data_IF_568665204096
#
_entry.id   IF_568665204096
#
_cell.length_a   1.000
_cell.length_b   1.000
_cell.length_c   1.000
_cell.angle_alpha   90.00
_cell.angle_beta   90.00
_cell.angle_gamma   90.00
#
_symmetry.space_group_name_H-M   'P 1'
#
loop_
_entity.id
_entity.type
_entity.pdbx_description
1 polymer ?
#
# COMPACT_ATOMS: atom_id res chain seq x y z
N UNK A 1 6.35 6.40 -13.02
CA UNK A 1 5.51 6.71 -12.86
C UNK A 1 3.91 6.40 -13.08
N UNK A 2 3.78 6.70 -14.37
CA UNK A 2 2.44 5.94 -14.90
C UNK A 2 2.14 4.54 -15.09
N UNK A 3 3.07 3.61 -15.58
CA UNK A 3 2.54 2.59 -15.17
C UNK A 3 2.29 1.82 -14.25
N UNK A 4 2.95 2.45 -13.05
CA UNK A 4 3.04 2.22 -11.29
C UNK A 4 1.28 2.25 -11.20
N UNK A 5 0.74 3.48 -11.63
CA UNK A 5 -0.26 4.14 -11.03
C UNK A 5 -1.58 3.14 -11.74
N UNK A 6 -1.08 2.95 -12.99
CA UNK A 6 -2.27 1.94 -13.55
C UNK A 6 -2.30 0.46 -12.99
N UNK A 7 -0.95 -0.19 -12.84
CA UNK A 7 -0.88 -1.66 -11.99
C UNK A 7 -1.51 -1.52 -10.76
N UNK A 8 -1.03 0.00 -10.03
CA UNK A 8 -1.96 -0.49 -8.18
C UNK A 8 -3.23 0.52 -8.57
N UNK A 9 -3.90 0.53 -9.62
CA UNK A 9 -5.15 1.17 -9.34
C UNK A 9 -5.44 2.75 -8.78
N UNK A 10 -4.56 3.20 -8.58
CA UNK A 10 -4.82 4.38 -8.24
C UNK A 10 -4.53 5.62 -9.44
N UNK A 11 -4.50 5.47 -10.34
CA UNK A 11 -4.54 5.59 -11.52
C UNK A 11 -5.18 7.86 -11.30
N UNK A 12 -4.23 8.82 -10.88
CA UNK A 12 -4.52 9.99 -10.44
C UNK A 12 -5.09 11.00 -11.39
N UNK A 13 -4.48 10.12 -12.85
CA UNK A 13 -5.32 11.34 -14.13
C UNK A 13 -4.53 12.03 -14.39
N UNK A 14 -3.02 12.58 -13.71
CA UNK A 14 -2.07 13.45 -14.28
C UNK A 14 -1.37 13.14 -15.48
N UNK A 15 -1.05 12.21 -15.80
CA UNK A 15 -1.08 11.38 -17.07
C UNK A 15 -1.95 10.30 -17.85
N UNK A 16 -1.79 10.63 -19.40
CA UNK A 16 -3.31 9.87 -19.53
C UNK A 16 -3.19 10.06 -21.00
N UNK A 17 -3.33 8.72 -22.06
CA UNK A 17 -3.05 8.00 -22.86
C UNK A 17 -4.20 9.07 -23.78
N UNK A 18 -3.34 9.84 -25.09
CA UNK A 18 -4.35 10.84 -25.66
C UNK A 18 -4.49 9.87 -27.06
N UNK A 19 -3.69 8.91 -27.69
CA UNK A 19 -3.33 8.51 -28.76
C UNK A 19 -4.69 6.90 -28.58
N UNK A 20 -4.60 6.43 -29.75
CA UNK A 20 -5.60 5.58 -29.75
C UNK A 20 -4.88 3.72 -29.17
N UNK A 21 -3.86 4.10 -29.68
CA UNK A 21 -2.47 2.71 -29.40
C UNK A 21 -2.78 2.98 -27.68
N UNK A 22 -1.86 4.38 -27.26
CA UNK A 22 -2.09 4.22 -26.14
C UNK A 22 -3.38 3.85 -25.06
N UNK A 23 -4.65 4.32 -25.52
CA UNK A 23 -5.42 3.55 -25.15
C UNK A 23 -5.68 1.89 -24.83
N UNK A 24 -5.72 1.16 -25.63
CA UNK A 24 -5.18 0.16 -25.91
C UNK A 24 -4.51 -0.65 -25.13
N UNK A 25 -3.44 0.16 -25.23
CA UNK A 25 -1.62 -0.51 -24.54
C UNK A 25 -1.97 -0.71 -23.12
N UNK A 26 -2.87 0.57 -22.91
CA UNK A 26 -3.23 0.55 -21.00
C UNK A 26 -4.37 -0.14 -20.90
N UNK A 27 -5.16 -0.42 -21.08
CA UNK A 27 -6.48 -1.55 -21.04
C UNK A 27 -6.15 -2.83 -20.97
N UNK A 28 -4.70 -3.08 -22.02
CA UNK A 28 -4.02 -4.55 -21.98
C UNK A 28 -3.37 -4.50 -20.68
N UNK A 29 -2.33 -3.62 -20.28
CA UNK A 29 -1.37 -3.41 -19.49
C UNK A 29 -2.49 -3.46 -18.31
N UNK A 30 -3.69 -3.04 -17.91
CA UNK A 30 -4.60 -2.61 -16.77
C UNK A 30 -5.00 -4.31 -16.40
N UNK A 31 -5.71 -4.92 -17.26
CA UNK A 31 -6.23 -6.21 -17.11
C UNK A 31 -4.93 -6.96 -16.75
N UNK A 32 -4.08 -7.29 -17.20
CA UNK A 32 -2.99 -8.24 -16.90
C UNK A 32 -2.38 -7.83 -15.37
N UNK A 33 -2.10 -6.42 -15.25
CA UNK A 33 -1.56 -5.94 -13.89
C UNK A 33 -2.60 -6.44 -12.87
N UNK A 34 -3.88 -6.53 -12.97
CA UNK A 34 -4.53 -6.37 -12.04
C UNK A 34 -4.46 -8.22 -11.16
N UNK A 35 -4.65 -9.51 -12.38
CA UNK A 35 -4.37 -10.49 -12.10
C UNK A 35 -2.68 -10.71 -11.25
N UNK A 36 -1.58 -9.75 -12.03
CA UNK A 36 -0.39 -10.32 -11.53
C UNK A 36 -0.23 -9.59 -9.99
N UNK A 37 -0.83 -8.12 -9.67
CA UNK A 37 -0.87 -8.07 -8.60
C UNK A 37 -1.44 -8.28 -7.69
N UNK A 38 -3.19 -9.37 -7.71
CA UNK A 38 -3.75 -9.99 -6.67
C UNK A 38 -2.75 -11.03 -6.27
N UNK A 39 -2.87 -11.73 -6.95
CA UNK A 39 -1.75 -12.84 -6.90
C UNK A 39 -0.24 -12.81 -6.37
N UNK A 40 0.58 -11.47 -6.34
CA UNK A 40 1.46 -11.27 -5.73
C UNK A 40 0.72 -10.82 -4.38
N UNK A 41 -0.30 -9.99 -4.06
CA UNK A 41 -0.51 -9.49 -3.01
C UNK A 41 -0.96 -10.74 -1.85
N UNK A 42 -1.83 -12.00 -2.88
CA UNK A 42 -2.17 -13.01 -2.33
C UNK A 42 -0.95 -13.89 -1.43
N UNK A 43 0.36 -14.12 -2.78
CA UNK A 43 1.54 -15.30 -2.18
C UNK A 43 2.15 -13.96 -0.87
N UNK A 44 2.54 -12.71 -1.04
CA UNK A 44 2.80 -12.05 0.20
C UNK A 44 2.22 -12.27 1.51
N UNK A 45 0.80 -12.20 1.20
CA UNK A 45 -0.46 -12.64 2.51
C UNK A 45 0.47 -13.81 3.25
N UNK A 46 0.12 -15.00 2.47
CA UNK A 46 0.69 -16.56 2.51
C UNK A 46 1.87 -16.51 3.20
N UNK A 47 3.29 -15.96 2.64
CA UNK A 47 4.37 -15.78 3.61
C UNK A 47 4.27 -15.22 4.60
N UNK A 48 3.75 -14.05 4.91
CA UNK A 48 3.50 -12.94 6.04
C UNK A 48 2.54 -14.05 7.21
N UNK A 49 1.76 -14.72 6.73
CA UNK A 49 0.96 -15.37 7.47
C UNK A 49 1.97 -16.72 8.19
N UNK A 50 2.79 -17.14 7.23
CA UNK A 50 3.45 -18.47 7.56
C UNK A 50 4.38 -17.90 8.38
N UNK A 51 5.24 -17.23 8.18
CA UNK A 51 6.28 -15.99 9.02
C UNK A 51 5.63 -16.07 10.48
N UNK A 52 4.72 -15.33 10.52
CA UNK A 52 3.63 -15.05 12.07
C UNK A 52 3.46 -16.68 12.76
N UNK A 53 3.03 -17.50 11.83
CA UNK A 53 2.99 -18.98 12.65
C UNK A 53 4.65 -19.27 12.97
N UNK A 54 5.51 -19.17 12.38
CA UNK A 54 6.84 -19.47 12.61
C UNK A 54 7.37 -18.78 14.45
N UNK A 55 7.28 -17.47 14.35
CA UNK A 55 7.37 -16.82 15.32
C UNK A 55 6.34 -17.26 16.56
N UNK A 56 4.93 -16.89 16.55
CA UNK A 56 4.16 -17.89 17.48
C UNK A 56 4.96 -18.92 17.66
N UNK A 57 4.78 -20.06 17.28
CA UNK A 57 5.40 -21.26 17.61
C UNK A 57 6.45 -21.39 18.70
N UNK A 58 7.29 -20.76 18.30
CA UNK A 58 8.51 -21.00 19.21
C UNK A 58 8.53 -20.14 20.62
N UNK A 59 7.17 -19.57 20.88
CA UNK A 59 6.86 -18.70 22.45
C UNK A 59 5.64 -20.05 22.72
N UNK A 60 5.37 -20.85 21.64
CA UNK A 60 4.17 -21.55 22.09
C UNK A 60 4.18 -22.94 22.74
N UNK A 61 4.91 -23.71 23.03
CA UNK A 61 5.29 -24.96 23.40
C UNK A 61 5.29 -25.35 25.12
N UNK A 62 3.52 -25.14 25.02
CA UNK A 62 3.36 -25.35 26.08
C UNK A 62 1.09 -24.89 26.40
N UNK A 63 1.56 -23.89 25.72
CA UNK A 63 0.37 -23.05 26.14
C UNK A 63 -0.93 -23.57 25.25
N UNK A 64 -2.52 -23.09 25.56
CA UNK A 64 -3.90 -23.54 25.16
C UNK A 64 -4.36 -22.87 24.25
N UNK A 65 -4.49 -23.33 22.93
CA UNK A 65 -4.97 -22.83 21.66
C UNK A 65 -5.60 -21.41 21.51
N UNK A 66 -6.29 -20.80 22.27
CA UNK A 66 -7.31 -19.58 22.38
C UNK A 66 -5.91 -18.64 22.59
N UNK A 67 -4.59 -18.95 24.13
CA UNK A 67 -4.07 -17.92 23.92
C UNK A 67 -3.15 -17.53 22.73
N UNK A 68 -2.92 -18.63 21.32
CA UNK A 68 -2.24 -18.53 20.38
C UNK A 68 -3.43 -17.97 19.34
N UNK A 69 -4.18 -17.87 19.13
CA UNK A 69 -5.11 -16.89 18.75
C UNK A 69 -5.12 -15.65 18.85
N UNK A 70 -5.24 -15.14 20.04
CA UNK A 70 -5.06 -14.26 21.10
C UNK A 70 -3.45 -13.33 20.47
N UNK A 71 -2.85 -13.77 20.34
CA UNK A 71 -1.55 -13.36 20.20
C UNK A 71 -1.42 -13.41 18.78
N UNK A 72 -1.64 -13.98 17.94
CA UNK A 72 -1.57 -13.69 16.49
C UNK A 72 -2.41 -12.82 16.20
N UNK A 73 -3.84 -12.48 16.57
CA UNK A 73 -4.09 -11.85 16.14
C UNK A 73 -4.37 -9.81 16.98
N UNK A 74 -3.21 -10.08 17.91
CA UNK A 74 -2.55 -9.05 19.07
C UNK A 74 -1.23 -8.66 17.91
N UNK A 75 -1.09 -9.63 17.73
CA UNK A 75 0.80 -8.91 16.90
C UNK A 75 0.48 -8.95 15.35
N UNK A 76 -0.47 -9.26 14.68
CA UNK A 76 -0.80 -9.20 13.39
C UNK A 76 -1.59 -7.49 13.40
N UNK A 77 -2.34 -6.94 14.71
CA UNK A 77 -2.75 -5.55 14.93
C UNK A 77 -1.60 -4.68 14.90
N UNK A 78 -0.52 -5.27 15.83
CA UNK A 78 0.15 -3.88 15.75
C UNK A 78 1.39 -4.00 14.69
N UNK A 79 1.47 -5.24 14.04
CA UNK A 79 1.99 -4.69 12.69
C UNK A 79 1.15 -3.87 11.63
N UNK A 80 0.07 -4.12 12.04
CA UNK A 80 -0.60 -2.86 10.72
C UNK A 80 -0.71 -1.37 11.60
N UNK A 81 -0.58 -1.42 13.00
CA UNK A 81 -0.73 0.09 13.97
C UNK A 81 1.15 0.02 13.60
N UNK A 82 1.92 -0.64 13.26
CA UNK A 82 3.25 -0.15 12.73
C UNK A 82 3.27 0.20 11.47
N UNK A 83 2.59 0.06 10.52
CA UNK A 83 2.45 0.79 9.30
C UNK A 83 1.24 1.57 8.97
N UNK A 84 0.83 1.70 10.00
CA UNK A 84 0.19 3.08 9.90
C UNK A 84 0.84 4.39 10.67
N UNK A 85 1.83 3.83 11.69
CA UNK A 85 2.64 5.03 12.21
C UNK A 85 3.58 5.14 11.39
N UNK A 86 3.82 4.31 10.18
CA UNK A 86 4.78 4.60 9.48
C UNK A 86 4.52 5.84 8.20
N UNK A 87 3.48 5.84 8.00
CA UNK A 87 2.55 6.98 6.99
C UNK A 87 2.45 8.04 8.03
N UNK A 88 2.56 8.32 9.57
CA UNK A 88 2.66 9.17 9.92
C UNK A 88 3.72 9.91 10.38
N UNK A 89 5.05 9.18 10.30
CA UNK A 89 6.66 9.38 10.13
C UNK A 89 6.54 10.02 8.84
N UNK A 90 6.52 9.15 7.53
CA UNK A 90 6.51 9.82 6.61
C UNK A 90 6.10 11.48 6.51
N UNK A 91 4.95 11.46 7.23
CA UNK A 91 4.01 12.75 6.98
C UNK A 91 5.21 13.95 7.43
N UNK A 92 5.27 13.73 8.89
CA UNK A 92 6.24 14.32 9.67
C UNK A 92 7.11 14.44 9.12
N UNK A 93 8.43 13.74 8.36
CA UNK A 93 9.43 13.81 7.94
C UNK A 93 9.53 14.64 6.68
N UNK A 94 8.36 14.92 5.90
CA UNK A 94 8.08 15.70 4.77
C UNK A 94 8.47 16.97 5.35
N UNK A 95 9.76 17.54 4.73
CA UNK A 95 10.07 18.85 4.34
C UNK A 95 8.73 19.80 4.69
N UNK A 96 9.02 20.73 6.01
CA UNK A 96 8.01 21.57 6.34
C UNK A 96 7.40 22.60 4.60
N UNK A 97 8.47 22.98 4.02
CA UNK A 97 7.60 23.91 2.73
C UNK A 97 7.09 23.29 1.52
N UNK A 98 6.54 21.65 1.91
CA UNK A 98 6.01 20.73 0.84
C UNK A 98 4.84 20.85 0.63
N UNK A 99 4.02 20.22 2.20
CA UNK A 99 3.10 19.98 2.98
C UNK A 99 3.17 20.01 4.27
N UNK A 100 1.95 20.20 4.70
CA UNK A 100 1.88 20.34 6.20
C UNK A 100 1.58 18.77 6.52
N UNK A 101 1.11 18.15 7.67
CA UNK A 101 0.89 17.46 8.23
C UNK A 101 -0.80 16.51 8.01
N UNK A 102 -1.37 17.22 7.79
CA UNK A 102 -2.63 17.32 7.34
C UNK A 102 -2.49 16.76 5.68
N UNK A 103 -1.99 17.37 5.00
CA UNK A 103 -1.72 17.24 3.77
C UNK A 103 -1.21 15.92 3.67
N UNK A 104 -0.18 15.66 4.05
CA UNK A 104 0.81 14.37 3.58
C UNK A 104 -0.18 13.06 4.08
N UNK A 105 -1.09 13.29 5.28
CA UNK A 105 -1.65 12.41 5.90
C UNK A 105 -2.99 12.25 4.75
N UNK A 106 -3.29 12.94 4.16
CA UNK A 106 -4.46 13.20 2.98
C UNK A 106 -4.26 12.56 1.72
N UNK A 107 -3.37 13.08 1.34
CA UNK A 107 -2.23 12.53 0.19
C UNK A 107 -1.79 10.68 0.06
N UNK A 108 -1.25 10.38 1.50
CA UNK A 108 -0.92 9.24 1.46
C UNK A 108 -2.20 8.12 2.01
N UNK A 109 -3.45 8.26 2.30
CA UNK A 109 -5.03 8.03 2.54
C UNK A 109 -5.20 7.84 0.73
N UNK A 110 -5.35 8.96 0.46
CA UNK A 110 -6.07 8.93 -1.23
C UNK A 110 -5.35 7.89 -1.52
N UNK A 111 -4.02 8.21 -1.69
CA UNK A 111 -2.72 7.28 -2.43
C UNK A 111 -3.08 5.78 -2.47
N UNK A 112 -2.82 5.22 -0.98
CA UNK A 112 -2.41 3.65 -0.72
C UNK A 112 -4.55 3.14 -0.56
N UNK A 113 -5.34 4.09 -0.63
CA UNK A 113 -7.04 3.56 -0.45
C UNK A 113 -7.27 3.61 -1.79
N UNK A 114 -6.16 3.61 -2.98
CA UNK A 114 -6.44 3.77 -4.36
C UNK A 114 -7.40 4.60 -4.82
N UNK A 115 -8.07 5.99 -3.89
CA UNK A 115 -9.25 6.39 -4.66
C UNK A 115 -8.26 7.81 -5.65
N UNK A 116 -6.65 7.81 -5.65
CA UNK A 116 -6.16 8.60 -6.31
C UNK A 116 -6.66 9.66 -7.13
N UNK A 117 -7.08 10.87 -6.28
CA UNK A 117 -7.62 12.22 -6.90
C UNK A 117 -6.80 13.13 -7.31
N UNK A 118 -5.02 13.09 -7.49
CA UNK A 118 -4.45 13.59 -8.29
C UNK A 118 -4.39 15.06 -7.78
N UNK A 119 -4.67 15.68 -6.74
CA UNK A 119 -4.91 16.54 -6.45
C UNK A 119 -3.45 17.23 -5.72
N UNK A 120 -2.82 16.18 -5.10
CA UNK A 120 -1.67 16.30 -4.71
C UNK A 120 -0.53 15.42 -5.01
N UNK A 121 0.44 15.63 -5.12
CA UNK A 121 1.70 15.31 -6.17
C UNK A 121 3.12 15.35 -5.46
N UNK A 122 4.15 14.21 -5.39
CA UNK A 122 5.21 14.07 -4.90
C UNK A 122 6.02 14.64 -5.40
N UNK A 123 6.09 15.26 -6.92
CA UNK A 123 6.92 15.65 -8.07
C UNK A 123 7.12 17.21 -7.58
N UNK A 124 8.18 17.54 -7.30
CA UNK A 124 9.23 18.59 -7.02
C UNK A 124 8.68 20.08 -8.08
N UNK A 125 8.10 20.77 -7.48
CA UNK A 125 8.20 22.25 -8.26
C UNK A 125 8.85 22.44 -9.40
N UNK A 126 8.40 22.59 -10.17
CA UNK A 126 8.77 23.23 -12.08
C UNK A 126 7.86 24.11 -12.73
N UNK A 127 7.56 24.91 -12.17
CA UNK A 127 7.20 26.08 -12.89
C UNK A 127 5.56 25.90 -13.43
#
# INVERSE_FOLDING_TARGET
>A
FYVLTVMTTVGYGTFVPVTQGGRVATILFGFWSIFVSSFCIGAFVAYLDAYMDQLLSTMWEGCSPRVAIKCKALCTGLLFVLHGSGLAIFAALLPHNRWDAIDALYYSFVTLSTVGLGDLSVSSNSV
#
